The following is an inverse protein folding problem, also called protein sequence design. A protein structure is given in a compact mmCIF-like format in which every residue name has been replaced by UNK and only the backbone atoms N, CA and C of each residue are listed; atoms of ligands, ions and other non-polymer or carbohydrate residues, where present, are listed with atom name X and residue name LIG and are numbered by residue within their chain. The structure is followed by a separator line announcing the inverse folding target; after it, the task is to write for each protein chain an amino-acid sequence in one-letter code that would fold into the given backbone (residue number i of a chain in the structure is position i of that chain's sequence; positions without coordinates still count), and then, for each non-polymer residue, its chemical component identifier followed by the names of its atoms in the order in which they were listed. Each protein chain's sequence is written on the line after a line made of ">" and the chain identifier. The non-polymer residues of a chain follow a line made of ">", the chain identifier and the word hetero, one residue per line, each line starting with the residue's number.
data_IF_678162986201
#
_entry.id   IF_678162986201
#
_cell.length_a   1.000
_cell.length_b   1.000
_cell.length_c   1.000
_cell.angle_alpha   90.00
_cell.angle_beta   90.00
_cell.angle_gamma   90.00
#
_symmetry.space_group_name_H-M   'P 1'
#
loop_
_entity.id
_entity.type
_entity.pdbx_description
1 polymer ?
#
# COMPACT_ATOMS: atom_id res chain seq x y z
N UNK A 1 -16.24 42.88 65.49
CA UNK A 1 -16.65 42.93 63.89
C UNK A 1 -16.77 44.10 63.81
N UNK A 2 -16.17 44.80 62.44
CA UNK A 2 -16.78 46.08 61.94
C UNK A 2 -16.93 45.49 60.34
N UNK A 3 -18.01 45.34 59.95
CA UNK A 3 -18.24 44.88 58.68
C UNK A 3 -18.64 45.63 57.68
N UNK A 4 -17.02 46.44 56.91
CA UNK A 4 -17.29 47.50 55.91
C UNK A 4 -18.60 47.20 54.91
N UNK A 5 -19.58 48.12 55.21
CA UNK A 5 -20.83 48.39 53.93
C UNK A 5 -20.26 48.13 52.78
N UNK A 6 -20.86 47.70 51.52
CA UNK A 6 -19.86 48.13 50.47
C UNK A 6 -20.52 48.96 49.59
N UNK A 7 -19.61 50.18 49.76
CA UNK A 7 -19.55 51.55 48.79
C UNK A 7 -20.39 51.36 47.55
N UNK A 8 -21.29 51.92 47.40
CA UNK A 8 -22.09 51.83 45.88
C UNK A 8 -20.75 52.95 44.97
N UNK A 9 -20.39 52.01 44.08
CA UNK A 9 -19.42 52.27 43.38
C UNK A 9 -19.87 53.50 42.20
N UNK A 10 -19.53 54.75 42.01
CA UNK A 10 -20.50 56.03 41.42
C UNK A 10 -20.29 55.51 39.74
N UNK A 11 -21.69 55.45 39.16
CA UNK A 11 -21.87 55.15 37.71
C UNK A 11 -20.82 54.87 36.90
N UNK A 12 -20.42 56.16 36.56
CA UNK A 12 -19.54 56.74 35.83
C UNK A 12 -18.21 55.83 36.15
N UNK A 13 -17.77 55.51 36.89
CA UNK A 13 -16.23 54.55 36.89
C UNK A 13 -16.71 53.10 36.92
N UNK A 14 -17.52 52.78 36.96
CA UNK A 14 -18.25 51.17 36.55
C UNK A 14 -18.17 51.36 35.23
N UNK A 15 -18.40 52.92 34.11
CA UNK A 15 -18.30 52.73 32.91
C UNK A 15 -17.33 52.63 32.18
N UNK A 16 -16.43 53.48 33.03
CA UNK A 16 -14.75 53.37 32.92
C UNK A 16 -14.48 52.25 32.78
N UNK A 17 -14.39 51.04 33.87
CA UNK A 17 -14.10 49.66 34.21
C UNK A 17 -14.40 49.33 32.88
N UNK A 18 -15.86 49.30 32.68
CA UNK A 18 -16.34 48.43 31.69
C UNK A 18 -15.90 48.82 30.31
N UNK A 19 -15.49 49.97 29.68
CA UNK A 19 -14.54 50.14 28.84
C UNK A 19 -13.36 49.43 28.62
N UNK A 20 -12.36 49.77 29.51
CA UNK A 20 -10.87 49.10 29.86
C UNK A 20 -11.16 47.78 29.38
N UNK A 21 -12.31 47.27 30.19
CA UNK A 21 -12.14 45.57 30.10
C UNK A 21 -12.43 45.11 28.79
N UNK A 22 -13.17 45.63 28.16
CA UNK A 22 -13.45 45.93 26.78
C UNK A 22 -12.39 45.90 25.58
N UNK A 23 -11.73 46.99 25.57
CA UNK A 23 -10.54 47.56 25.50
C UNK A 23 -9.34 46.09 25.38
N UNK A 24 -9.02 45.60 26.88
CA UNK A 24 -8.31 44.35 26.85
C UNK A 24 -8.87 43.43 26.05
N UNK A 25 -10.30 43.31 26.71
CA UNK A 25 -10.99 41.86 25.81
C UNK A 25 -10.36 41.93 24.39
N UNK A 26 -10.64 42.76 23.37
CA UNK A 26 -10.40 43.08 22.27
C UNK A 26 -9.01 42.67 21.62
N UNK A 27 -8.01 43.28 22.09
CA UNK A 27 -7.28 43.15 22.46
C UNK A 27 -6.45 41.96 22.22
N UNK A 28 -6.88 41.03 23.47
CA UNK A 28 -6.59 39.53 23.79
C UNK A 28 -7.40 38.82 22.60
N UNK A 29 -8.19 39.45 22.11
CA UNK A 29 -8.49 38.47 20.90
C UNK A 29 -8.41 38.75 19.78
N UNK A 30 -7.67 39.96 19.50
CA UNK A 30 -6.94 40.39 18.21
C UNK A 30 -5.59 39.23 18.19
N UNK A 31 -4.86 39.32 19.35
CA UNK A 31 -3.14 38.71 19.88
C UNK A 31 -3.69 37.22 19.63
N UNK A 32 -4.49 36.84 20.12
CA UNK A 32 -5.29 34.97 20.05
C UNK A 32 -5.98 34.80 18.42
N UNK A 33 -5.73 35.66 17.66
CA UNK A 33 -6.76 35.53 16.42
C UNK A 33 -5.57 35.53 15.50
N UNK A 34 -4.49 36.56 15.65
CA UNK A 34 -3.27 36.39 14.72
C UNK A 34 -2.23 35.47 15.35
N UNK A 35 -2.05 35.01 16.39
CA UNK A 35 -1.32 33.75 16.97
C UNK A 35 -1.89 32.46 16.41
N UNK A 36 -3.36 32.51 15.87
CA UNK A 36 -3.92 31.44 14.97
C UNK A 36 -3.15 31.62 13.72
N UNK A 37 -3.23 32.45 13.36
CA UNK A 37 -3.35 33.11 11.92
C UNK A 37 -1.33 32.17 11.82
N UNK A 38 -0.81 33.06 12.58
CA UNK A 38 0.66 32.68 12.66
C UNK A 38 0.93 31.07 12.75
N UNK A 39 -0.03 30.12 13.67
CA UNK A 39 0.29 28.68 13.60
C UNK A 39 0.08 28.13 12.44
N UNK A 40 -0.93 28.86 11.97
CA UNK A 40 -1.67 28.01 10.68
C UNK A 40 -0.21 28.09 9.67
N UNK A 41 -0.16 29.49 9.34
CA UNK A 41 1.27 29.78 8.35
C UNK A 41 2.20 28.90 8.47
N UNK A 42 2.64 28.75 9.58
CA UNK A 42 4.00 28.08 10.23
C UNK A 42 3.61 26.56 9.57
N UNK A 43 2.25 25.85 10.17
CA UNK A 43 1.92 24.55 9.91
C UNK A 43 2.02 24.11 8.25
N UNK A 44 1.25 25.41 7.68
CA UNK A 44 1.10 25.46 6.35
C UNK A 44 2.77 25.15 5.43
N UNK A 45 3.82 26.23 6.22
CA UNK A 45 4.77 26.16 5.15
C UNK A 45 5.83 24.81 6.04
N UNK A 46 5.59 23.97 6.77
CA UNK A 46 6.01 22.88 7.42
C UNK A 46 5.50 22.17 6.41
N UNK A 47 4.24 21.58 6.32
CA UNK A 47 3.47 21.11 4.92
C UNK A 47 4.49 21.11 4.07
N UNK A 48 3.89 22.01 3.77
CA UNK A 48 5.05 22.03 1.97
C UNK A 48 6.24 22.03 1.73
N UNK A 49 7.40 22.51 3.00
CA UNK A 49 8.79 21.45 3.35
C UNK A 49 8.57 20.06 3.40
N UNK A 50 7.78 19.39 4.06
CA UNK A 50 7.50 17.73 3.92
C UNK A 50 7.05 17.31 2.68
N UNK A 51 6.19 17.90 2.08
CA UNK A 51 5.68 18.05 0.46
C UNK A 51 7.18 17.77 0.04
N UNK A 52 7.90 18.55 -0.16
CA UNK A 52 9.41 18.82 -1.04
C UNK A 52 10.19 18.28 -0.82
N UNK A 53 10.73 17.91 0.16
CA UNK A 53 11.15 16.88 0.77
C UNK A 53 10.87 15.21 0.33
N UNK A 54 9.93 14.50 0.35
CA UNK A 54 9.40 13.60 0.15
C UNK A 54 9.00 13.26 -1.72
N UNK A 55 9.08 14.58 -2.15
CA UNK A 55 8.65 14.67 -3.48
C UNK A 55 10.26 14.56 -3.92
N UNK A 56 11.23 14.84 -3.47
CA UNK A 56 12.47 14.57 -3.70
C UNK A 56 13.19 13.51 -3.55
N UNK A 57 12.83 12.70 -2.25
CA UNK A 57 13.00 11.20 -2.17
C UNK A 57 12.29 10.39 -3.58
N UNK A 58 11.07 10.71 -3.96
CA UNK A 58 10.21 10.07 -5.09
C UNK A 58 11.61 9.97 -5.99
N UNK A 59 11.75 11.43 -6.39
CA UNK A 59 12.34 11.21 -7.55
C UNK A 59 13.14 10.40 -7.60
N UNK A 60 13.98 10.70 -6.16
CA UNK A 60 16.10 9.78 -6.25
C UNK A 60 15.39 8.66 -5.97
N UNK A 61 14.93 7.75 -5.93
CA UNK A 61 14.08 6.40 -6.07
C UNK A 61 13.43 5.89 -7.19
N UNK A 62 12.74 6.87 -7.96
CA UNK A 62 12.19 6.41 -9.41
C UNK A 62 13.53 6.36 -10.11
N UNK A 63 14.16 7.14 -10.07
CA UNK A 63 15.73 7.33 -10.87
C UNK A 63 16.49 6.26 -10.35
N UNK A 64 16.60 6.12 -9.45
CA UNK A 64 17.20 4.58 -8.93
C UNK A 64 16.54 3.21 -9.45
N UNK A 65 15.64 3.00 -9.70
CA UNK A 65 14.60 2.15 -9.92
C UNK A 65 15.29 1.94 -11.89
N UNK A 66 14.77 3.41 -12.68
CA UNK A 66 14.87 3.38 -14.13
C UNK A 66 16.84 2.43 -14.26
N UNK A 67 17.98 3.45 -13.72
CA UNK A 67 18.86 2.83 -13.70
C UNK A 67 18.73 1.21 -13.47
N UNK A 68 18.31 0.43 -12.06
CA UNK A 68 18.30 -0.72 -11.95
C UNK A 68 17.54 -1.69 -13.45
N UNK A 69 16.40 -0.95 -13.68
CA UNK A 69 16.10 -1.60 -14.49
C UNK A 69 16.62 -1.80 -15.84
N UNK A 70 17.32 -0.64 -16.34
CA UNK A 70 18.15 -0.49 -17.26
C UNK A 70 19.83 -1.39 -16.92
N UNK A 71 20.07 -1.68 -16.08
CA UNK A 71 21.10 -2.54 -15.80
C UNK A 71 20.84 -4.00 -15.73
N UNK A 72 19.74 -4.57 -15.69
CA UNK A 72 19.13 -5.22 -15.54
C UNK A 72 18.61 -5.96 -17.04
N UNK A 73 18.02 -5.28 -18.04
CA UNK A 73 17.96 -5.42 -19.30
C UNK A 73 19.20 -5.57 -19.99
N UNK A 74 20.69 -4.58 -19.69
CA UNK A 74 21.61 -5.06 -20.17
C UNK A 74 22.41 -6.31 -20.14
N UNK A 75 21.84 -6.59 -18.49
CA UNK A 75 22.53 -7.91 -18.56
C UNK A 75 21.94 -9.13 -18.81
N UNK A 76 20.33 -9.32 -19.26
CA UNK A 76 20.00 -10.00 -20.03
C UNK A 76 20.25 -10.32 -21.40
N UNK A 77 20.38 -9.25 -21.81
CA UNK A 77 20.98 -9.04 -23.36
C UNK A 77 22.20 -9.68 -23.25
N UNK A 78 23.27 -9.58 -22.65
CA UNK A 78 24.70 -10.16 -22.98
C UNK A 78 24.50 -11.44 -22.30
N UNK A 79 24.10 -12.19 -21.39
CA UNK A 79 23.56 -13.19 -21.03
C UNK A 79 23.12 -14.11 -22.59
N UNK A 80 22.21 -13.30 -23.48
CA UNK A 80 21.78 -14.07 -24.64
C UNK A 80 22.73 -13.79 -25.48
N UNK A 81 23.79 -12.96 -25.34
CA UNK A 81 24.91 -12.82 -26.53
C UNK A 81 25.79 -13.56 -26.19
N UNK A 82 26.01 -14.19 -25.08
CA UNK A 82 27.07 -15.01 -24.52
C UNK A 82 27.01 -16.89 -25.44
N UNK A 83 25.91 -17.27 -25.91
CA UNK A 83 25.65 -18.68 -25.76
C UNK A 83 26.00 -18.66 -27.42
N UNK A 84 27.51 -18.23 -27.79
CA UNK A 84 27.61 -18.70 -29.32
C UNK A 84 29.27 -19.51 -29.21
N UNK A 85 29.94 -20.33 -29.71
CA UNK A 85 30.69 -21.73 -29.82
C UNK A 85 30.41 -22.41 -28.57
N UNK A 86 30.24 -23.92 -29.41
CA UNK A 86 30.78 -24.79 -30.15
C UNK A 86 29.78 -25.29 -31.27
N UNK A 87 30.30 -26.00 -32.15
CA UNK A 87 30.50 -27.05 -33.42
C UNK A 87 29.67 -28.16 -32.69
N UNK A 88 28.58 -29.25 -33.28
CA UNK A 88 28.79 -30.68 -33.36
C UNK A 88 27.55 -31.00 -34.41
N UNK A 89 27.65 -31.29 -35.70
CA UNK A 89 27.25 -31.98 -36.31
C UNK A 89 25.52 -32.77 -36.08
N UNK A 90 24.56 -32.46 -36.64
CA UNK A 90 23.97 -33.68 -37.54
C UNK A 90 22.31 -33.65 -37.60
N UNK A 91 21.14 -33.64 -38.82
CA UNK A 91 19.96 -33.50 -38.43
C UNK A 91 19.06 -34.27 -38.47
N UNK A 92 17.75 -33.84 -38.14
CA UNK A 92 16.59 -34.60 -38.03
C UNK A 92 15.65 -33.79 -37.46
N UNK A 93 14.35 -33.15 -38.19
CA UNK A 93 13.58 -32.27 -37.88
C UNK A 93 12.07 -33.58 -37.79
N UNK A 94 11.72 -33.49 -36.71
CA UNK A 94 10.71 -34.11 -35.86
C UNK A 94 10.68 -33.36 -34.63
N UNK A 95 9.23 -32.86 -34.65
CA UNK A 95 7.90 -32.14 -33.88
C UNK A 95 8.59 -32.44 -32.41
N UNK A 96 9.20 -31.29 -31.48
CA UNK A 96 8.56 -31.53 -29.95
C UNK A 96 8.68 -30.07 -29.89
N UNK A 97 7.02 -29.86 -28.84
CA UNK A 97 6.86 -28.94 -28.58
C UNK A 97 7.14 -28.75 -27.40
N UNK A 98 8.41 -27.64 -27.69
CA UNK A 98 9.61 -26.88 -26.61
C UNK A 98 8.42 -26.26 -25.39
N UNK A 99 8.22 -26.55 -24.13
CA UNK A 99 7.42 -25.39 -23.64
C UNK A 99 8.51 -24.84 -23.52
N UNK A 100 7.90 -23.21 -23.64
CA UNK A 100 8.35 -22.09 -23.48
C UNK A 100 9.76 -21.84 -22.53
N UNK A 101 10.57 -20.89 -23.24
CA UNK A 101 11.79 -21.31 -22.41
C UNK A 101 11.65 -20.27 -21.36
N UNK A 102 11.11 -20.80 -20.01
CA UNK A 102 10.48 -20.08 -19.11
C UNK A 102 11.37 -18.85 -18.89
N UNK A 103 10.45 -17.64 -18.74
CA UNK A 103 10.57 -16.52 -18.37
C UNK A 103 10.87 -16.80 -17.09
N UNK A 104 12.12 -16.63 -16.46
CA UNK A 104 12.98 -16.79 -15.31
C UNK A 104 12.88 -15.26 -14.93
N UNK A 105 11.29 -14.98 -14.53
CA UNK A 105 10.96 -13.52 -13.90
C UNK A 105 11.57 -13.99 -11.93
N UNK A 106 12.32 -13.64 -11.85
CA UNK A 106 13.00 -13.69 -10.21
C UNK A 106 11.59 -13.49 -9.91
N UNK A 107 10.99 -14.28 -8.67
CA UNK A 107 9.95 -13.96 -7.95
C UNK A 107 10.14 -13.21 -7.10
N UNK A 108 9.85 -11.61 -7.59
CA UNK A 108 9.83 -10.52 -6.96
C UNK A 108 8.42 -10.99 -5.76
N UNK A 109 8.70 -10.80 -4.35
CA UNK A 109 7.95 -11.13 -3.53
C UNK A 109 6.93 -9.84 -3.36
N UNK A 110 6.68 -8.89 -4.66
CA UNK A 110 5.88 -7.77 -4.82
C UNK A 110 4.63 -8.95 -5.27
N UNK A 111 3.73 -7.66 -4.22
CA UNK A 111 2.25 -7.47 -4.18
C UNK A 111 1.49 -7.86 -5.81
N UNK A 112 2.14 -6.78 -6.53
CA UNK A 112 1.84 -6.80 -7.62
C UNK A 112 1.96 -8.29 -8.66
N UNK A 113 2.52 -9.25 -8.40
CA UNK A 113 3.04 -10.31 -9.13
C UNK A 113 2.02 -11.71 -8.51
N UNK A 114 1.61 -11.39 -7.42
CA UNK A 114 0.99 -12.42 -6.71
C UNK A 114 -0.23 -11.89 -7.63
N UNK A 115 -0.75 -11.07 -7.53
CA UNK A 115 -2.34 -10.20 -7.89
C UNK A 115 -2.17 -10.65 -8.71
N UNK A 116 -1.67 -10.93 -9.92
CA UNK A 116 -1.28 -11.25 -11.43
C UNK A 116 -1.55 -12.77 -11.71
N UNK A 117 -0.68 -13.30 -10.48
CA UNK A 117 -0.61 -14.87 -11.15
C UNK A 117 -1.64 -15.60 -10.24
N UNK A 118 -2.86 -14.87 -9.32
CA UNK A 118 -3.22 -15.65 -8.64
C UNK A 118 -4.84 -15.66 -9.34
N UNK A 119 -4.82 -14.86 -10.32
CA UNK A 119 -6.91 -14.09 -10.97
C UNK A 119 -6.28 -15.77 -12.52
N UNK A 120 -7.83 -16.17 -12.31
CA UNK A 120 -8.01 -16.55 -14.18
C UNK A 120 -8.55 -15.35 -14.61
N UNK A 121 -8.11 -14.67 -15.46
CA UNK A 121 -8.38 -13.31 -16.19
C UNK A 121 -9.51 -14.09 -17.18
N UNK A 122 -9.22 -14.89 -18.12
CA UNK A 122 -10.52 -16.07 -18.59
C UNK A 122 -11.43 -16.18 -18.32
N UNK A 123 -11.77 -16.11 -17.33
CA UNK A 123 -12.98 -16.48 -16.58
C UNK A 123 -14.02 -15.66 -15.98
N UNK A 124 -13.15 -14.17 -15.86
CA UNK A 124 -13.56 -12.98 -14.97
C UNK A 124 -13.37 -11.90 -16.03
N UNK A 125 -13.58 -11.74 -17.56
CA UNK A 125 -13.73 -11.12 -18.52
C UNK A 125 -13.07 -9.46 -17.99
N UNK A 126 -12.19 -9.59 -17.14
CA UNK A 126 -11.24 -8.11 -16.19
C UNK A 126 -10.25 -8.32 -17.44
N UNK A 127 -9.69 -6.87 -17.36
CA UNK A 127 -8.64 -6.50 -18.29
C UNK A 127 -7.63 -6.38 -17.02
N UNK A 128 -6.38 -6.59 -17.00
CA UNK A 128 -5.22 -6.70 -15.86
C UNK A 128 -5.49 -5.38 -15.04
N UNK A 129 -5.58 -4.15 -16.30
CA UNK A 129 -4.80 -2.77 -15.41
C UNK A 129 -5.90 -2.29 -14.52
N UNK A 130 -7.39 -2.05 -14.73
CA UNK A 130 -8.74 -2.41 -13.78
C UNK A 130 -8.34 -2.81 -12.78
N UNK A 131 -7.92 -4.38 -12.63
CA UNK A 131 -7.50 -4.81 -10.98
C UNK A 131 -6.57 -4.31 -10.36
N UNK A 132 -5.48 -4.00 -11.35
CA UNK A 132 -4.34 -3.29 -9.85
C UNK A 132 -4.57 -2.00 -9.32
N UNK A 133 -5.75 -1.20 -10.10
CA UNK A 133 -6.06 0.05 -9.92
C UNK A 133 -7.08 -0.16 -8.63
N UNK A 134 -8.03 -1.10 -8.79
CA UNK A 134 -8.71 -1.67 -7.61
C UNK A 134 -8.12 -2.02 -6.29
N UNK A 135 -7.20 -3.18 -6.54
CA UNK A 135 -6.51 -3.51 -5.39
C UNK A 135 -5.51 -2.42 -4.89
N UNK A 136 -5.03 -1.59 -5.28
CA UNK A 136 -4.54 -0.77 -4.43
C UNK A 136 -5.31 -0.17 -3.39
N UNK A 137 -6.72 0.20 -3.64
CA UNK A 137 -7.50 0.51 -2.73
C UNK A 137 -8.42 -0.09 -1.86
N UNK A 138 -8.49 -1.59 -1.96
CA UNK A 138 -9.27 -2.58 -1.63
C UNK A 138 -8.81 -3.73 -0.77
N UNK A 139 -7.93 -3.49 0.46
CA UNK A 139 -7.71 -4.82 1.63
C UNK A 139 -8.80 -4.74 2.44
N UNK A 140 -10.06 -5.18 1.73
CA UNK A 140 -11.06 -5.36 2.47
C UNK A 140 -11.60 -7.04 2.71
N UNK A 141 -12.06 -7.38 4.13
CA UNK A 141 -12.36 -8.42 4.09
C UNK A 141 -14.17 -8.26 4.31
N UNK A 142 -14.84 -9.28 3.27
CA UNK A 142 -16.60 -8.93 3.25
C UNK A 142 -16.71 -10.03 4.04
N UNK A 143 -17.92 -9.82 4.44
CA UNK A 143 -18.86 -10.91 4.81
C UNK A 143 -19.76 -11.48 3.62
N UNK A 144 -19.23 -12.72 3.07
CA UNK A 144 -20.98 -12.66 2.18
C UNK A 144 -20.92 -14.52 2.65
N UNK A 145 -22.66 -14.69 3.28
CA UNK A 145 -23.41 -15.75 3.07
C UNK A 145 -22.71 -16.33 4.60
N UNK A 146 -22.59 -16.00 5.90
CA UNK A 146 -21.79 -16.40 6.91
C UNK A 146 -20.07 -16.61 6.70
N UNK A 147 -19.64 -16.49 5.41
CA UNK A 147 -18.29 -17.25 5.11
C UNK A 147 -17.62 -15.63 4.73
N UNK A 148 -16.35 -15.42 5.85
CA UNK A 148 -15.93 -14.40 5.48
C UNK A 148 -14.24 -14.50 4.06
N UNK A 149 -15.06 -13.58 3.18
CA UNK A 149 -14.17 -13.65 2.33
C UNK A 149 -12.84 -12.48 1.85
N UNK A 150 -11.75 -12.67 1.23
CA UNK A 150 -10.58 -11.87 1.11
C UNK A 150 -10.35 -11.81 -0.07
N UNK A 151 -10.40 -10.37 -0.49
CA UNK A 151 -9.75 -9.93 -1.57
C UNK A 151 -8.62 -10.07 -2.04
N UNK A 152 -7.94 -10.28 -3.18
CA UNK A 152 -6.49 -10.94 -4.04
C UNK A 152 -5.47 -10.24 -2.88
N UNK A 153 -5.92 -8.99 -2.75
CA UNK A 153 -5.00 -7.94 -1.76
C UNK A 153 -4.70 -8.04 -0.63
N UNK A 154 -6.00 -8.46 -0.20
CA UNK A 154 -5.91 -8.75 1.89
C UNK A 154 -5.89 -10.41 1.55
N UNK A 155 -5.41 -11.11 0.77
CA UNK A 155 -5.04 -12.57 0.61
C UNK A 155 -3.55 -12.60 0.95
N UNK A 156 -2.88 -11.72 -0.01
CA UNK A 156 -1.55 -11.56 0.30
C UNK A 156 -1.14 -11.02 1.50
N UNK A 157 -1.69 -9.81 2.01
CA UNK A 157 -1.06 -9.48 2.97
C UNK A 157 -1.67 -10.59 4.51
N UNK A 158 -2.51 -11.14 4.43
CA UNK A 158 -2.49 -12.30 5.20
C UNK A 158 -1.38 -13.52 4.94
N UNK A 159 -0.84 -13.76 3.61
CA UNK A 159 -0.08 -15.36 3.89
C UNK A 159 1.31 -14.26 4.39
N UNK A 160 1.54 -13.45 4.27
CA UNK A 160 2.93 -12.15 4.66
C UNK A 160 2.90 -11.70 6.06
N UNK A 161 1.88 -11.94 6.74
CA UNK A 161 1.70 -11.46 8.20
C UNK A 161 1.60 -12.99 8.88
N UNK A 162 0.71 -14.05 8.30
CA UNK A 162 1.12 -15.16 8.47
C UNK A 162 2.69 -16.01 8.33
N UNK A 163 3.25 -15.98 7.76
CA UNK A 163 4.73 -16.23 7.46
C UNK A 163 5.74 -15.00 8.27
N UNK A 164 5.28 -13.90 8.73
CA UNK A 164 6.06 -13.23 9.86
C UNK A 164 5.78 -13.56 11.45
N UNK A 165 4.66 -13.91 11.46
CA UNK A 165 4.43 -14.65 12.81
C UNK A 165 5.04 -15.86 12.87
N UNK A 166 5.20 -16.42 12.06
CA UNK A 166 5.90 -18.09 12.41
C UNK A 166 7.30 -18.05 11.58
N UNK A 167 8.22 -17.63 11.98
CA UNK A 167 9.83 -17.49 11.68
C UNK A 167 10.57 -18.89 10.89
N UNK A 168 9.76 -19.94 11.83
CA UNK A 168 10.04 -21.45 11.60
C UNK A 168 9.83 -21.76 10.59
N UNK A 169 9.02 -21.23 9.40
CA UNK A 169 7.42 -21.99 8.64
C UNK A 169 8.01 -20.98 7.64
N UNK A 170 8.60 -22.07 6.28
CA UNK A 170 8.90 -21.97 4.63
C UNK A 170 7.41 -21.99 4.54
N UNK A 171 6.93 -20.62 3.68
CA UNK A 171 5.80 -20.80 3.02
C UNK A 171 5.88 -21.01 1.29
N UNK A 172 5.55 -21.78 0.81
CA UNK A 172 5.50 -21.93 -1.04
C UNK A 172 4.71 -20.55 -1.46
N UNK A 173 4.77 -19.63 -1.45
CA UNK A 173 4.04 -18.47 -2.30
C UNK A 173 3.43 -18.74 -3.62
N UNK A 174 4.48 -19.49 -4.60
CA UNK A 174 4.48 -19.75 -6.03
C UNK A 174 3.64 -21.13 -5.60
N UNK A 175 4.00 -21.65 -5.08
CA UNK A 175 2.73 -23.12 -5.04
C UNK A 175 1.19 -22.30 -4.10
N UNK A 176 0.71 -21.34 -3.36
CA UNK A 176 -0.46 -20.93 -2.97
C UNK A 176 -0.83 -20.12 -4.26
N UNK A 177 0.12 -19.33 -5.22
CA UNK A 177 -0.77 -18.76 -5.79
C UNK A 177 -1.01 -19.91 -7.30
N UNK A 178 -0.78 -20.69 -7.63
CA UNK A 178 -1.17 -21.80 -8.58
C UNK A 178 -2.48 -22.33 -8.19
N UNK A 179 -2.48 -22.94 -7.07
CA UNK A 179 -3.48 -23.56 -6.09
C UNK A 179 -4.55 -22.45 -5.54
N UNK A 180 -4.69 -21.08 -5.49
CA UNK A 180 -5.89 -20.14 -5.53
C UNK A 180 -5.95 -19.92 -6.84
N UNK A 181 -5.50 -19.86 -7.86
CA UNK A 181 -5.70 -20.07 -9.52
C UNK A 181 -6.98 -20.65 -9.70
N UNK A 182 -8.41 -20.11 -9.87
CA UNK A 182 -9.62 -20.77 -10.48
C UNK A 182 -10.31 -20.95 -9.47
N UNK A 183 -10.15 -21.02 -8.06
CA UNK A 183 -10.90 -20.77 -6.76
C UNK A 183 -11.28 -19.67 -6.42
N UNK A 184 -11.64 -18.81 -7.08
CA UNK A 184 -11.82 -17.24 -6.76
C UNK A 184 -13.56 -17.21 -7.34
N UNK A 185 -14.10 -16.40 -6.16
CA UNK A 185 -15.45 -16.31 -6.15
C UNK A 185 -15.70 -14.49 -6.53
N UNK A 186 -16.42 -14.06 -7.48
CA UNK A 186 -17.03 -12.21 -7.63
C UNK A 186 -17.85 -12.41 -6.94
N UNK A 187 -17.58 -11.17 -6.07
CA UNK A 187 -18.48 -10.54 -4.61
C UNK A 187 -18.41 -8.79 -5.71
N UNK A 188 -19.12 -8.95 -6.78
CA UNK A 188 -19.67 -6.98 -6.79
C UNK A 188 -18.38 -6.46 -6.83
N UNK A 189 -17.33 -6.70 -6.42
CA UNK A 189 -15.99 -5.62 -5.98
C UNK A 189 -15.03 -6.50 -6.68
N UNK A 190 -14.82 -7.26 -7.40
CA UNK A 190 -13.95 -8.10 -7.69
C UNK A 190 -13.32 -9.77 -7.44
N UNK A 191 -12.69 -10.34 -7.39
CA UNK A 191 -12.06 -12.02 -7.60
C UNK A 191 -12.11 -11.47 -6.23
N UNK A 192 -12.82 -12.14 -5.13
CA UNK A 192 -12.17 -12.93 -3.57
C UNK A 192 -12.43 -14.32 -3.54
N UNK A 193 -11.48 -14.55 -2.26
CA UNK A 193 -11.47 -15.88 -1.63
C UNK A 193 -12.08 -16.39 -0.40
N UNK A 194 -12.69 -17.29 -0.50
CA UNK A 194 -13.21 -17.85 1.15
C UNK A 194 -11.91 -17.81 2.11
N UNK A 195 -12.10 -17.61 3.27
CA UNK A 195 -11.01 -17.98 4.23
C UNK A 195 -10.61 -19.00 4.62
N UNK A 196 -11.49 -20.15 4.49
CA UNK A 196 -11.69 -21.67 4.25
C UNK A 196 -10.89 -22.22 3.76
N UNK A 197 -10.75 -21.82 2.27
CA UNK A 197 -10.12 -22.07 1.32
C UNK A 197 -8.35 -21.87 0.60
N UNK A 198 -8.56 -20.56 1.75
CA UNK A 198 -7.04 -20.27 2.50
C UNK A 198 -6.40 -20.71 3.03
N UNK A 199 -6.80 -21.32 4.04
CA UNK A 199 -6.25 -21.34 4.91
C UNK A 199 -5.87 -23.11 4.47
N UNK A 200 -6.40 -23.66 3.86
CA UNK A 200 -6.27 -25.01 3.53
C UNK A 200 -5.25 -24.93 2.92
N UNK A 201 -5.18 -23.98 1.98
CA UNK A 201 -3.80 -23.85 0.70
C UNK A 201 -2.70 -23.31 1.33
N UNK A 202 -2.71 -22.84 2.52
CA UNK A 202 -1.19 -22.45 3.33
C UNK A 202 -0.91 -23.42 3.89
N UNK A 203 -2.03 -24.56 4.79
CA UNK A 203 -1.34 -25.67 5.42
C UNK A 203 -1.06 -26.34 4.76
N UNK A 204 -1.00 -26.84 3.15
CA UNK A 204 -1.14 -27.89 2.35
C UNK A 204 0.25 -27.59 1.43
N UNK A 205 1.46 -25.94 1.67
CA UNK A 205 2.12 -25.60 1.08
C UNK A 205 3.09 -24.55 2.37
N UNK A 206 3.14 -25.19 3.53
CA UNK A 206 3.95 -24.69 4.56
C UNK A 206 4.49 -25.81 5.03
N UNK A 207 6.22 -25.83 5.09
CA UNK A 207 7.17 -26.85 5.38
C UNK A 207 7.47 -26.45 7.20
N UNK A 208 7.55 -27.10 7.87
CA UNK A 208 8.25 -26.87 9.02
C UNK A 208 9.67 -27.24 8.78
N UNK A 209 10.71 -26.23 8.56
CA UNK A 209 12.36 -26.46 9.09
C UNK A 209 12.54 -27.30 10.42
#
# INVERSE_FOLDING_TARGET
>A
MSEKAPKKIPEGDLNQRRRAQNRAAQRAFRERKEGKLKELGDKLALAEEQRLKLEKELNEIKQRNILLDLENQFLQQQSDKGTTTTNSTSPMSEHITQPDTSNFQFPSKQKSDFILGSIDYQKHNILPENILESSQYVGESYQHEEDKVLTISAVWDYIMEFSNLNENITVDVPGIMLQLKGKEVCHGFGPAYPIGVINDIIMDNVDMD
#
